data_IF_846841171559
#
_entry.id   IF_846841171559
#
_cell.length_a   1.000
_cell.length_b   1.000
_cell.length_c   1.000
_cell.angle_alpha   90.00
_cell.angle_beta   90.00
_cell.angle_gamma   90.00
#
_symmetry.space_group_name_H-M   'P 1'
#
loop_
_entity.id
_entity.type
_entity.pdbx_description
1 polymer ?
#
# COMPACT_ATOMS: atom_id res chain seq x y z
N UNK A 1 2.15 2.03 -14.33
CA UNK A 1 2.77 1.70 -13.16
C UNK A 1 2.52 2.35 -11.69
N UNK A 2 2.60 1.46 -10.78
CA UNK A 2 2.35 1.66 -9.47
C UNK A 2 3.22 1.83 -8.81
N UNK A 3 2.98 2.78 -7.64
CA UNK A 3 3.96 3.44 -5.96
C UNK A 3 3.61 3.00 -5.22
N UNK A 4 3.98 2.20 -4.49
CA UNK A 4 3.50 2.30 -2.89
C UNK A 4 4.31 2.77 -2.09
N UNK A 5 3.99 3.64 -1.21
CA UNK A 5 4.52 4.03 0.17
C UNK A 5 5.61 4.94 -0.65
N UNK A 6 7.37 4.89 0.00
CA UNK A 6 8.19 5.39 -0.14
C UNK A 6 8.24 5.77 -2.06
N UNK A 7 7.68 4.39 -3.00
CA UNK A 7 7.30 4.47 -4.04
C UNK A 7 6.39 5.50 -4.70
N UNK A 8 5.33 5.75 -4.12
CA UNK A 8 4.53 6.63 -4.19
C UNK A 8 5.47 8.07 -4.12
N UNK A 9 5.71 8.58 -2.95
CA UNK A 9 6.59 9.57 -3.08
C UNK A 9 7.43 9.94 -3.92
N UNK A 10 8.39 9.10 -4.03
CA UNK A 10 9.44 9.28 -4.81
C UNK A 10 8.24 9.44 -6.86
N UNK A 11 7.34 8.90 -7.16
CA UNK A 11 6.60 9.29 -8.01
C UNK A 11 6.24 10.63 -8.01
N UNK A 12 6.03 11.45 -7.49
CA UNK A 12 5.72 12.88 -7.41
C UNK A 12 6.78 13.96 -8.09
N UNK A 13 6.81 14.81 -7.84
CA UNK A 13 7.42 16.00 -8.67
C UNK A 13 8.97 16.20 -7.68
N UNK A 14 8.55 15.87 -6.17
CA UNK A 14 9.95 16.19 -4.87
C UNK A 14 9.34 15.63 -3.59
N UNK A 15 10.06 15.42 -3.13
CA UNK A 15 10.40 15.01 -1.44
C UNK A 15 10.92 15.77 -0.65
N UNK A 16 10.64 16.57 0.28
CA UNK A 16 11.14 17.70 1.14
C UNK A 16 11.04 16.93 2.47
N UNK A 17 12.02 16.82 3.02
CA UNK A 17 12.56 17.20 4.20
C UNK A 17 13.54 18.16 4.98
N UNK A 18 12.57 19.25 5.55
CA UNK A 18 13.17 20.26 5.95
C UNK A 18 13.60 20.33 7.66
N UNK A 19 13.16 18.75 8.22
CA UNK A 19 13.43 18.90 9.53
C UNK A 19 14.52 17.67 9.79
N UNK A 20 14.83 17.07 8.63
CA UNK A 20 16.08 16.21 8.68
C UNK A 20 15.13 14.63 9.10
N UNK A 21 14.43 14.63 8.79
CA UNK A 21 13.18 13.35 9.49
C UNK A 21 13.91 12.17 9.09
N UNK A 22 14.59 11.79 7.86
CA UNK A 22 14.76 10.39 7.03
C UNK A 22 16.18 11.04 6.96
N UNK A 23 16.56 12.07 6.57
CA UNK A 23 18.18 12.29 5.89
C UNK A 23 18.59 13.70 6.13
N UNK A 24 19.83 13.77 5.82
CA UNK A 24 20.39 14.62 5.86
C UNK A 24 20.45 16.17 3.94
N UNK A 25 19.15 15.37 3.44
CA UNK A 25 19.06 16.17 2.11
C UNK A 25 17.68 16.62 2.24
N UNK A 26 17.99 18.06 2.33
CA UNK A 26 16.13 18.68 2.24
C UNK A 26 15.85 18.97 1.49
N UNK A 27 15.53 18.74 0.42
CA UNK A 27 14.84 18.27 -1.19
C UNK A 27 15.55 17.72 -2.55
N UNK A 28 14.72 16.31 -2.65
CA UNK A 28 15.22 15.33 -3.60
C UNK A 28 13.86 15.80 -4.62
N UNK A 29 14.59 15.99 -6.14
CA UNK A 29 13.33 15.71 -7.64
C UNK A 29 13.14 14.36 -7.22
N UNK A 30 11.78 14.48 -7.53
CA UNK A 30 11.11 13.19 -7.70
C UNK A 30 11.09 12.72 -9.23
N UNK A 31 10.39 11.34 -9.57
CA UNK A 31 10.41 11.01 -11.30
C UNK A 31 9.53 11.85 -12.06
N UNK A 32 8.61 12.66 -11.64
CA UNK A 32 7.83 13.71 -12.14
C UNK A 32 6.38 13.08 -12.69
N UNK A 33 6.10 11.62 -12.82
CA UNK A 33 5.04 10.83 -13.04
C UNK A 33 3.95 11.35 -12.28
N UNK A 34 3.69 11.83 -11.02
CA UNK A 34 2.33 12.54 -10.81
C UNK A 34 2.48 13.67 -10.33
N UNK A 35 1.19 14.52 -10.27
CA UNK A 35 0.92 15.72 -9.99
C UNK A 35 1.16 15.85 -8.57
N UNK A 36 2.24 15.83 -7.54
CA UNK A 36 2.04 15.50 -6.20
C UNK A 36 3.42 16.35 -5.91
N UNK A 37 3.68 16.46 -4.70
CA UNK A 37 4.69 16.78 -3.54
C UNK A 37 4.46 16.16 -2.15
N UNK A 38 5.49 15.66 -1.90
CA UNK A 38 5.81 15.15 -0.54
C UNK A 38 6.54 16.10 0.54
N UNK A 39 6.00 16.07 1.50
CA UNK A 39 6.81 17.09 2.71
C UNK A 39 7.12 15.75 3.88
N UNK A 40 7.95 15.42 4.41
CA UNK A 40 8.37 14.83 5.15
C UNK A 40 7.89 15.63 6.83
N UNK A 41 7.16 14.70 7.23
CA UNK A 41 6.83 14.86 8.83
C UNK A 41 7.63 14.23 9.76
N UNK A 42 7.53 14.66 11.36
CA UNK A 42 8.08 13.51 12.22
C UNK A 42 7.37 12.73 12.33
N UNK A 43 6.17 12.77 12.33
CA UNK A 43 4.64 11.91 12.84
C UNK A 43 4.78 10.69 11.98
N UNK A 44 4.88 9.49 13.37
CA UNK A 44 4.54 8.68 11.90
C UNK A 44 2.89 8.10 11.48
N UNK A 45 2.76 7.61 10.26
CA UNK A 45 0.95 6.85 10.87
C UNK A 45 1.58 5.61 10.67
N UNK A 46 0.67 4.46 11.23
CA UNK A 46 0.56 3.40 11.43
C UNK A 46 -0.50 2.90 11.73
N UNK A 47 -1.36 2.34 10.86
CA UNK A 47 -2.73 1.92 11.18
C UNK A 47 -3.30 0.62 10.10
N UNK A 48 -4.12 0.40 10.65
CA UNK A 48 -5.21 -0.88 9.55
C UNK A 48 -6.13 0.24 9.21
N UNK A 49 -6.09 -0.28 7.92
CA UNK A 49 -7.27 0.89 6.97
C UNK A 49 -8.19 -0.40 5.75
N UNK A 50 -9.69 0.47 6.20
CA UNK A 50 -10.13 -0.38 5.36
C UNK A 50 -10.63 0.86 4.06
N UNK A 51 -10.71 0.30 2.91
CA UNK A 51 -10.93 1.14 2.17
C UNK A 51 -11.57 0.88 0.49
N UNK A 52 -12.40 2.02 -0.12
CA UNK A 52 -12.44 1.71 -1.48
C UNK A 52 -11.71 2.35 -2.58
N UNK A 53 -11.95 1.87 -3.68
CA UNK A 53 -11.33 2.73 -4.71
C UNK A 53 -12.76 3.78 -5.12
N UNK A 54 -12.14 5.11 -5.14
CA UNK A 54 -12.47 5.85 -5.78
C UNK A 54 -12.49 5.98 -7.42
N UNK A 55 -13.85 6.07 -7.48
CA UNK A 55 -14.17 6.02 -9.45
C UNK A 55 -14.28 7.37 -9.71
N UNK A 56 -13.05 7.78 -10.47
CA UNK A 56 -13.06 9.05 -11.13
C UNK A 56 -14.19 9.40 -12.20
N UNK A 57 -15.03 8.15 -12.29
CA UNK A 57 -15.87 8.57 -13.52
C UNK A 57 -17.90 8.69 -12.89
N UNK A 58 -17.57 8.22 -11.16
CA UNK A 58 -18.80 8.53 -10.56
C UNK A 58 -18.71 9.79 -9.89
N UNK A 59 -19.50 10.69 -9.48
CA UNK A 59 -19.68 11.80 -8.80
C UNK A 59 -20.54 11.30 -7.18
N UNK A 60 -20.84 9.97 -7.14
CA UNK A 60 -20.34 9.63 -6.00
C UNK A 60 -19.77 8.53 -5.11
N UNK A 61 -18.79 9.05 -4.63
CA UNK A 61 -17.77 8.11 -3.83
C UNK A 61 -18.73 7.15 -2.77
N UNK A 62 -19.28 6.62 -3.55
CA UNK A 62 -20.30 5.12 -2.79
C UNK A 62 -19.43 4.19 -2.32
N UNK A 63 -18.52 4.21 -1.04
CA UNK A 63 -18.00 2.58 -0.77
C UNK A 63 -18.65 1.59 -0.86
N UNK A 64 -18.19 0.67 -2.15
CA UNK A 64 -19.09 -0.31 -2.42
C UNK A 64 -18.56 -1.28 -1.29
N UNK A 65 -19.08 -1.93 -0.45
CA UNK A 65 -19.27 -3.39 0.25
C UNK A 65 -19.06 -4.65 -0.92
N UNK A 66 -17.89 -5.27 -0.28
CA UNK A 66 -17.00 -4.98 1.11
C UNK A 66 -15.79 -4.36 0.51
N UNK A 67 -15.97 -3.01 1.81
CA UNK A 67 -14.20 -3.18 1.71
C UNK A 67 -13.01 -3.75 1.33
N UNK A 68 -12.10 -3.39 0.30
CA UNK A 68 -10.57 -3.64 0.72
C UNK A 68 -9.78 -3.55 1.73
N UNK A 69 -8.81 -4.31 2.53
CA UNK A 69 -7.95 -3.92 3.63
C UNK A 69 -6.74 -3.92 3.05
N UNK A 70 -5.71 -2.87 4.44
CA UNK A 70 -4.67 -2.70 3.66
C UNK A 70 -4.19 -2.25 5.39
N UNK A 71 -3.01 -1.37 5.12
CA UNK A 71 -2.25 -0.95 6.17
C UNK A 71 -1.54 0.46 6.02
N UNK A 72 -1.08 1.16 6.73
CA UNK A 72 -0.51 2.73 6.22
C UNK A 72 0.38 2.49 7.18
N UNK A 73 1.90 2.90 6.75
CA UNK A 73 3.46 2.67 7.83
C UNK A 73 4.27 4.09 6.89
N UNK A 74 4.28 5.36 6.91
CA UNK A 74 4.73 6.41 6.64
C UNK A 74 5.00 7.20 7.29
N UNK A 75 5.70 8.36 7.01
CA UNK A 75 6.25 9.68 7.31
C UNK A 75 6.17 10.25 6.45
N UNK A 76 5.45 11.74 6.73
CA UNK A 76 4.77 12.59 5.41
C UNK A 76 3.87 12.39 4.50
N UNK A 77 3.87 13.57 4.48
CA UNK A 77 2.53 14.37 3.85
C UNK A 77 2.65 14.48 2.29
N UNK A 78 1.60 13.99 1.53
CA UNK A 78 1.70 13.98 0.43
C UNK A 78 0.25 14.75 -0.17
N UNK A 79 0.62 15.70 -1.06
CA UNK A 79 -0.36 16.96 -1.94
C UNK A 79 -0.38 16.80 -3.42
N UNK A 80 -1.00 17.21 -3.88
CA UNK A 80 -1.50 17.27 -5.31
C UNK A 80 -0.14 19.07 -5.23
N UNK A 81 -0.08 19.03 -6.30
CA UNK A 81 1.24 20.31 -6.63
C UNK A 81 -0.20 21.41 -6.61
N UNK A 82 0.03 22.55 -6.72
CA UNK A 82 -0.78 23.65 -7.41
C UNK A 82 -1.16 24.03 -8.81
N UNK A 83 -2.48 23.96 -8.78
CA UNK A 83 -2.97 23.50 -10.27
C UNK A 83 -3.47 22.07 -10.60
N UNK A 84 -2.74 20.81 -10.29
CA UNK A 84 -3.41 19.54 -10.22
C UNK A 84 -4.93 19.20 -9.80
N UNK A 85 -5.47 18.62 -10.66
CA UNK A 85 -6.47 18.32 -9.69
C UNK A 85 -7.01 17.33 -8.88
N UNK A 86 -7.63 17.30 -8.00
CA UNK A 86 -8.01 16.21 -7.03
C UNK A 86 -8.38 14.79 -7.64
N UNK A 87 -7.14 13.59 -7.08
CA UNK A 87 -7.77 12.53 -8.35
C UNK A 87 -6.86 11.59 -7.03
N UNK A 88 -8.10 11.20 -6.05
CA UNK A 88 -7.31 10.24 -4.84
C UNK A 88 -8.05 9.20 -5.77
N UNK A 89 -6.64 8.15 -5.51
CA UNK A 89 -7.11 6.28 -5.93
C UNK A 89 -7.99 6.31 -4.84
N UNK A 90 -7.90 6.17 -3.52
CA UNK A 90 -8.50 5.15 -2.78
C UNK A 90 -9.44 6.12 -1.55
N UNK A 91 -10.71 5.62 -1.26
CA UNK A 91 -11.58 6.66 -0.33
C UNK A 91 -11.29 5.41 1.04
N UNK A 92 -11.20 6.09 2.52
CA UNK A 92 -10.75 5.24 2.94
C UNK A 92 -12.40 4.75 4.02
N UNK A 93 -12.70 3.92 4.72
CA UNK A 93 -13.54 4.28 5.58
C UNK A 93 -14.30 5.33 6.72
N UNK A 94 -13.08 6.06 7.18
CA UNK A 94 -13.23 7.06 8.00
C UNK A 94 -13.91 8.53 7.56
N UNK A 95 -13.57 8.19 5.82
CA UNK A 95 -13.88 9.33 4.91
C UNK A 95 -12.67 10.42 4.48
N UNK A 96 -11.39 9.75 5.01
CA UNK A 96 -10.28 10.42 4.27
C UNK A 96 -9.95 9.64 3.16
N UNK A 97 -9.41 10.50 2.39
CA UNK A 97 -9.01 10.18 0.59
C UNK A 97 -7.12 9.84 0.79
N UNK A 98 -7.28 8.54 0.12
CA UNK A 98 -5.67 8.03 -0.26
C UNK A 98 -5.22 7.96 -1.49
N UNK A 99 -3.89 8.34 -2.05
CA UNK A 99 -3.00 7.97 -2.93
C UNK A 99 -3.18 9.12 -4.18
N UNK A 100 -2.68 8.70 -5.34
CA UNK A 100 -3.27 9.64 -6.62
C UNK A 100 -3.42 8.88 -7.83
N UNK A 101 -4.34 9.17 -8.62
CA UNK A 101 -5.01 8.18 -9.92
C UNK A 101 -4.60 8.96 -11.28
N UNK A 102 -3.50 9.12 -11.89
CA UNK A 102 -3.80 9.46 -12.70
C UNK A 102 -4.90 9.21 -14.38
N UNK A 103 -4.43 7.71 -14.10
CA UNK A 103 -5.06 6.84 -15.01
C UNK A 103 -4.70 5.05 -14.97
N UNK A 104 -5.16 4.29 -15.56
CA UNK A 104 -4.64 2.71 -15.33
C UNK A 104 -3.14 2.57 -15.62
N UNK A 105 -2.55 3.06 -15.89
CA UNK A 105 -0.99 3.03 -15.96
C UNK A 105 -0.19 3.45 -15.03
N UNK A 106 -1.07 4.06 -14.43
CA UNK A 106 -0.19 5.56 -13.30
C UNK A 106 -0.78 5.89 -12.14
N UNK A 107 0.10 5.50 -11.14
CA UNK A 107 -1.35 6.15 -9.92
C UNK A 107 -0.18 4.93 -8.90
N UNK A 108 -0.35 5.87 -7.32
CA UNK A 108 0.54 5.44 -6.19
C UNK A 108 -0.68 5.74 -5.23
N UNK A 109 -0.21 5.10 -3.91
CA UNK A 109 -0.77 4.73 -2.66
C UNK A 109 0.25 5.26 -1.78
N UNK A 110 -0.32 5.26 -0.15
CA UNK A 110 0.12 5.04 1.21
C UNK A 110 0.03 3.34 1.37
N UNK A 111 -1.62 2.99 0.88
CA UNK A 111 -1.88 1.54 1.26
C UNK A 111 -0.73 0.74 1.00
N UNK A 112 -0.28 -0.57 1.96
CA UNK A 112 0.59 -1.49 1.59
C UNK A 112 -0.44 -2.72 1.75
N UNK A 113 -0.34 -4.02 1.10
CA UNK A 113 -1.22 -5.05 1.10
C UNK A 113 -2.36 -4.71 0.03
N UNK A 114 -1.99 -3.66 -0.59
CA UNK A 114 -3.31 -3.24 -1.78
C UNK A 114 -3.44 -4.15 -2.42
N UNK A 115 -2.20 -5.20 -3.16
CA UNK A 115 -2.33 -5.92 -4.04
C UNK A 115 -2.87 -7.42 -3.71
N UNK A 116 -3.00 -7.24 -2.30
CA UNK A 116 -3.77 -8.53 -1.27
C UNK A 116 -5.26 -8.56 -1.86
N UNK A 117 -6.04 -7.37 -2.24
CA UNK A 117 -7.24 -7.86 -2.68
C UNK A 117 -7.41 -7.74 -4.42
N UNK A 118 -8.55 -8.81 -4.00
CA UNK A 118 -8.77 -9.50 -5.52
C UNK A 118 -9.18 -7.84 -6.40
N UNK A 119 -10.22 -7.74 -5.68
CA UNK A 119 -11.18 -6.22 -6.53
C UNK A 119 -9.75 -5.10 -6.62
N UNK A 120 -8.83 -5.28 -6.17
CA UNK A 120 -7.84 -3.91 -6.55
C UNK A 120 -6.85 -4.56 -7.87
N UNK A 121 -6.85 -6.34 -7.66
CA UNK A 121 -6.44 -6.94 -9.07
C UNK A 121 -7.14 -6.73 -10.10
N UNK A 122 -8.76 -6.95 -10.06
CA UNK A 122 -9.52 -7.17 -11.18
C UNK A 122 -9.43 -5.32 -11.62
N UNK A 123 -9.64 -4.54 -10.76
CA UNK A 123 -8.95 -3.34 -11.24
C UNK A 123 -8.29 -2.55 -12.36
N UNK A 124 -6.80 -3.33 -11.73
CA UNK A 124 -5.85 -3.18 -12.53
C UNK A 124 -5.55 -4.38 -13.48
N UNK A 125 -6.05 -5.14 -13.83
CA UNK A 125 -6.27 -5.87 -15.11
C UNK A 125 -7.19 -5.83 -15.72
N UNK A 126 -8.37 -4.93 -15.83
CA UNK A 126 -9.28 -4.20 -16.54
C UNK A 126 -9.07 -3.75 -18.12
N UNK A 127 -8.57 -3.15 -17.86
CA UNK A 127 -7.79 -2.98 -19.24
C UNK A 127 -6.86 -3.72 -20.26
N UNK A 128 -6.61 -4.50 -19.44
CA UNK A 128 -5.69 -5.68 -20.21
C UNK A 128 -6.97 -7.00 -20.57
N UNK A 129 -7.83 -7.17 -20.23
CA UNK A 129 -8.92 -8.37 -19.90
C UNK A 129 -8.94 -9.21 -21.76
N UNK A 130 -8.80 -8.27 -22.78
CA UNK A 130 -8.78 -8.67 -24.09
C UNK A 130 -7.05 -9.45 -24.49
N UNK A 131 -6.40 -9.48 -23.57
CA UNK A 131 -5.31 -9.55 -24.31
C UNK A 131 -4.91 -11.03 -23.09
N UNK A 132 -5.32 -11.28 -21.51
CA UNK A 132 -5.13 -11.96 -20.77
C UNK A 132 -6.40 -13.38 -21.08
N UNK A 133 -6.48 -13.73 -22.46
CA UNK A 133 -7.25 -15.02 -22.81
C UNK A 133 -6.33 -16.12 -22.49
N UNK A 134 -6.51 -16.24 -21.08
CA UNK A 134 -6.12 -17.92 -20.48
C UNK A 134 -7.18 -18.13 -19.25
N UNK A 135 -7.62 -18.94 -18.65
CA UNK A 135 -8.17 -19.07 -17.19
C UNK A 135 -7.10 -18.56 -16.46
N UNK A 136 -7.58 -16.88 -16.17
CA UNK A 136 -7.24 -16.67 -14.50
C UNK A 136 -8.26 -17.19 -13.81
N UNK A 137 -8.18 -18.70 -13.42
CA UNK A 137 -8.83 -19.56 -12.24
C UNK A 137 -9.12 -18.28 -11.13
N UNK A 138 -10.18 -17.89 -10.26
CA UNK A 138 -9.38 -17.17 -9.19
C UNK A 138 -8.63 -17.49 -8.43
N UNK A 139 -7.63 -16.39 -8.39
CA UNK A 139 -6.48 -16.95 -7.48
C UNK A 139 -6.42 -16.39 -6.33
N UNK A 140 -6.74 -17.00 -5.19
CA UNK A 140 -6.99 -16.37 -4.12
C UNK A 140 -5.27 -16.37 -3.11
N UNK A 141 -5.38 -15.35 -3.55
CA UNK A 141 -4.00 -14.69 -2.80
C UNK A 141 -3.83 -14.87 -1.51
N UNK A 142 -5.03 -14.70 -0.53
CA UNK A 142 -5.19 -14.68 0.63
C UNK A 142 -4.92 -16.18 1.21
N UNK A 143 -5.63 -17.21 0.79
CA UNK A 143 -5.23 -18.61 0.90
C UNK A 143 -4.06 -19.01 0.55
N UNK A 144 -3.59 -18.53 -0.68
CA UNK A 144 -1.93 -19.00 -0.73
C UNK A 144 -1.18 -18.06 -0.21
N UNK A 145 -1.02 -17.22 0.80
CA UNK A 145 -0.41 -16.95 1.55
C UNK A 145 -0.40 -17.35 2.76
N UNK A 146 -1.71 -17.94 3.42
CA UNK A 146 -1.91 -18.50 4.78
C UNK A 146 -1.22 -19.97 4.66
N UNK A 147 -1.23 -20.63 3.26
CA UNK A 147 -0.27 -22.15 3.15
C UNK A 147 1.10 -21.85 3.18
N UNK A 148 1.79 -20.82 2.69
CA UNK A 148 2.64 -20.62 2.50
C UNK A 148 3.46 -19.37 4.00
N UNK A 149 2.82 -20.02 5.02
CA UNK A 149 3.17 -19.45 6.43
C UNK A 149 3.03 -20.89 7.16
N UNK A 150 1.83 -21.45 6.73
CA UNK A 150 2.12 -22.87 7.53
C UNK A 150 3.43 -23.73 7.11
N UNK A 151 3.66 -23.64 5.70
CA UNK A 151 4.79 -24.15 5.23
C UNK A 151 6.74 -24.02 6.32
N UNK A 152 6.02 -22.44 6.38
CA UNK A 152 7.09 -21.89 6.60
C UNK A 152 7.58 -22.42 8.67
N UNK A 153 6.29 -21.92 8.94
CA UNK A 153 6.17 -22.60 10.03
C UNK A 153 6.57 -24.30 10.40
N UNK A 154 6.44 -25.10 9.65
CA UNK A 154 6.51 -26.60 9.55
C UNK A 154 7.84 -26.49 9.23
N UNK A 155 8.37 -25.87 8.47
CA UNK A 155 10.22 -26.31 8.35
C UNK A 155 10.83 -25.44 9.10
N UNK A 156 10.62 -24.30 9.97
CA UNK A 156 10.81 -23.68 11.67
C UNK A 156 11.07 -25.24 12.74
N UNK A 157 9.72 -25.87 12.45
CA UNK A 157 9.59 -26.42 13.40
C UNK A 157 10.62 -27.87 13.51
N UNK A 158 10.83 -28.16 12.20
CA UNK A 158 11.85 -29.43 11.93
C UNK A 158 13.44 -29.14 12.26
N UNK A 159 13.81 -27.81 11.57
CA UNK A 159 15.04 -27.14 12.19
C UNK A 159 15.46 -26.09 13.46
N UNK A 160 14.48 -26.44 14.25
CA UNK A 160 14.62 -25.48 15.57
C UNK A 160 14.64 -26.47 16.42
N UNK A 161 15.47 -26.51 17.34
CA UNK A 161 15.03 -27.26 18.65
C UNK A 161 13.80 -26.27 19.94
N UNK A 162 13.07 -26.55 19.02
CA UNK A 162 11.95 -25.79 20.44
C UNK A 162 12.00 -25.72 21.56
N UNK A 163 12.31 -27.60 22.00
CA UNK A 163 12.52 -27.54 23.81
C UNK A 163 12.94 -26.83 24.25
N UNK A 164 14.11 -26.35 23.38
CA UNK A 164 14.81 -25.65 24.20
C UNK A 164 14.82 -24.16 24.33
N UNK A 165 14.36 -23.55 23.21
CA UNK A 165 13.29 -22.24 22.97
C UNK A 165 12.76 -22.16 24.32
N UNK A 166 11.93 -23.24 24.62
CA UNK A 166 11.45 -23.22 25.78
C UNK A 166 11.64 -22.71 27.27
N UNK A 167 12.46 -24.07 27.26
CA UNK A 167 13.81 -23.94 28.02
C UNK A 167 14.22 -22.44 28.62
N UNK A 168 14.71 -21.63 27.87
CA UNK A 168 15.10 -20.66 27.84
C UNK A 168 14.36 -19.46 28.40
N UNK A 169 13.09 -19.63 27.49
CA UNK A 169 12.33 -18.49 27.88
C UNK A 169 11.64 -18.89 29.35
N UNK A 170 11.51 -20.03 30.14
CA UNK A 170 10.93 -20.03 31.18
C UNK A 170 11.85 -19.93 32.18
N UNK A 171 13.21 -20.12 31.85
CA UNK A 171 14.86 -20.10 33.03
C UNK A 171 14.58 -17.74 33.42
N UNK A 172 14.04 -17.42 32.12
CA UNK A 172 14.20 -15.57 32.61
C UNK A 172 13.15 -15.22 33.75
N UNK A 173 12.44 -16.05 34.04
CA UNK A 173 11.01 -15.53 34.99
C UNK A 173 11.64 -15.72 36.71
N UNK A 174 12.78 -15.96 37.27
CA UNK A 174 13.11 -16.86 37.96
C UNK A 174 13.96 -15.50 38.59
#
# INVERSE_FOLDING_TARGET
MIGICGGYQMMGQEVLDPKHVEGDIERLPGLGLLPISTRMSGEKVTRQVKFGLCNPHSPSSTLHSPFMQGYEIHMGVTTPVEGAPDSPLNLLENGSTDGYYVDSTCMGTYIHGILDNTEFIDFLLAPFADKLSGNAGAFDYHTFKEEQYDRLAEHVRRHVNLPLIYQILTKNHD
#
